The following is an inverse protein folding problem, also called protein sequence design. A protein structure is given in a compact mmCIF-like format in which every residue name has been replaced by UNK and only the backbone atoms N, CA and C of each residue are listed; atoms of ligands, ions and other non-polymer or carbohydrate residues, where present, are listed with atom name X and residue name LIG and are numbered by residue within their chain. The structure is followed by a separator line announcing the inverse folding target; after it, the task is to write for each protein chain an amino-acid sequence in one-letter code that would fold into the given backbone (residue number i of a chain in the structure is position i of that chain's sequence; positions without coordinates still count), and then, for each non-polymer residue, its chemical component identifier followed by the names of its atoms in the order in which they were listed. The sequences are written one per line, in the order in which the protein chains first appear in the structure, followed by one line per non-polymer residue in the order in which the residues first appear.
data_IF_512542473699
#
_entry.id   IF_512542473699
#
_cell.length_a   1.000
_cell.length_b   1.000
_cell.length_c   1.000
_cell.angle_alpha   90.00
_cell.angle_beta   90.00
_cell.angle_gamma   90.00
#
_symmetry.space_group_name_H-M   'P 1'
#
loop_
_entity.id
_entity.type
_entity.pdbx_description
1 polymer ?
#
# COMPACT_ATOMS: atom_id res chain seq x y z
N UNK A 1 -17.07 11.32 -0.33
CA UNK A 1 -17.44 9.84 -0.07
C UNK A 1 -15.48 9.40 0.14
N UNK A 2 -15.57 8.60 1.01
CA UNK A 2 -14.07 7.83 1.34
C UNK A 2 -13.64 7.23 0.35
N UNK A 3 -12.33 7.51 -0.01
CA UNK A 3 -11.92 6.46 -0.84
C UNK A 3 -10.19 5.74 -0.53
N UNK A 4 -10.24 4.82 -1.43
CA UNK A 4 -8.70 4.04 -0.46
C UNK A 4 -8.11 3.96 -1.98
N UNK A 5 -6.11 4.19 -1.62
CA UNK A 5 -5.37 3.75 -2.43
C UNK A 5 -5.32 2.50 -2.12
N UNK A 6 -4.98 1.12 -3.04
CA UNK A 6 -4.63 -0.34 -2.25
C UNK A 6 -3.44 -0.72 -3.23
N UNK A 7 -2.63 -1.42 -2.38
CA UNK A 7 -1.36 -1.84 -3.12
C UNK A 7 -1.17 -3.31 -2.51
N UNK A 8 -1.26 -4.66 -3.41
CA UNK A 8 -0.87 -5.97 -2.91
C UNK A 8 0.29 -6.24 -3.68
N UNK A 9 1.13 -6.82 -2.74
CA UNK A 9 2.42 -7.30 -2.69
C UNK A 9 2.13 -8.89 -2.89
N UNK A 10 3.14 -9.10 -3.41
CA UNK A 10 3.21 -10.82 -3.35
C UNK A 10 5.00 -10.82 -2.94
N UNK A 11 5.27 -11.27 -2.14
CA UNK A 11 7.23 -11.62 -1.99
C UNK A 11 6.95 -13.47 -2.49
N UNK A 12 8.48 -13.41 -3.16
CA UNK A 12 8.26 -14.46 -3.85
C UNK A 12 9.10 -15.93 -3.40
N UNK A 13 9.21 -15.43 -1.53
CA UNK A 13 9.47 -16.40 -1.04
C UNK A 13 9.57 -16.16 0.66
N UNK A 14 8.99 -16.95 0.96
CA UNK A 14 8.11 -17.14 2.48
C UNK A 14 9.41 -16.51 3.49
N UNK A 15 10.77 -16.68 2.93
CA UNK A 15 12.10 -16.24 3.73
C UNK A 15 11.87 -14.78 4.09
N UNK A 16 11.45 -14.23 2.94
CA UNK A 16 11.56 -12.74 2.74
C UNK A 16 10.32 -12.03 3.43
N UNK A 17 9.89 -13.02 4.14
CA UNK A 17 8.55 -12.16 4.66
C UNK A 17 9.16 -11.04 6.04
N UNK A 18 9.67 -11.90 6.68
CA UNK A 18 10.44 -10.87 8.02
C UNK A 18 11.28 -9.37 7.82
N UNK A 19 11.60 -9.34 7.11
CA UNK A 19 12.31 -8.51 6.80
C UNK A 19 11.73 -7.12 5.38
N UNK A 20 10.58 -8.12 4.66
CA UNK A 20 9.82 -7.20 4.31
C UNK A 20 8.51 -6.80 5.28
N UNK A 21 8.08 -7.17 6.22
CA UNK A 21 7.15 -6.57 7.56
C UNK A 21 7.65 -6.14 8.35
N UNK A 22 9.41 -5.76 8.44
CA UNK A 22 10.08 -4.55 9.44
C UNK A 22 10.34 -3.54 8.47
N UNK A 23 10.43 -4.09 6.86
CA UNK A 23 10.48 -2.66 5.99
C UNK A 23 9.22 -1.81 6.25
N UNK A 24 8.41 -2.53 6.02
CA UNK A 24 7.24 -1.50 5.77
C UNK A 24 6.33 -1.37 6.80
N UNK A 25 6.92 -1.57 7.87
CA UNK A 25 6.63 -1.20 9.17
C UNK A 25 7.42 -0.04 10.00
N UNK A 26 8.52 0.12 9.37
CA UNK A 26 9.52 0.91 9.92
C UNK A 26 10.05 2.18 9.40
N UNK A 27 9.59 1.94 7.70
CA UNK A 27 10.24 2.75 6.37
C UNK A 27 8.51 2.67 5.59
N UNK A 28 8.61 1.95 5.09
CA UNK A 28 7.51 2.30 4.20
C UNK A 28 5.77 3.03 4.11
N UNK A 29 5.31 2.05 5.03
CA UNK A 29 4.26 2.93 5.54
C UNK A 29 4.40 4.33 5.70
N UNK A 30 4.71 4.41 7.00
CA UNK A 30 5.19 6.18 7.72
C UNK A 30 5.29 6.80 6.42
N UNK A 31 6.66 6.77 5.42
CA UNK A 31 7.01 7.33 4.53
C UNK A 31 5.32 7.82 3.87
N UNK A 32 4.77 6.37 3.18
CA UNK A 32 3.82 6.96 2.64
C UNK A 32 2.56 7.46 3.00
N UNK A 33 2.33 6.92 3.95
CA UNK A 33 1.23 7.70 4.96
C UNK A 33 1.58 9.61 4.54
N UNK A 34 2.84 9.79 4.93
CA UNK A 34 2.62 11.33 5.50
C UNK A 34 3.06 12.05 3.17
N UNK A 35 4.01 11.27 2.14
CA UNK A 35 3.91 11.61 1.30
C UNK A 35 2.53 12.02 0.68
N UNK A 36 1.60 10.79 0.90
CA UNK A 36 0.46 10.82 0.29
C UNK A 36 -0.45 11.76 1.14
N UNK A 37 -0.36 12.16 2.15
CA UNK A 37 -0.87 13.27 3.08
C UNK A 37 -2.45 12.13 2.96
N UNK A 38 -2.54 10.82 3.35
CA UNK A 38 -3.67 9.77 3.64
C UNK A 38 -4.03 10.50 4.74
N UNK A 39 -5.39 10.15 4.98
CA UNK A 39 -5.94 10.33 6.92
C UNK A 39 -5.79 9.01 7.47
N UNK A 40 -4.87 8.22 7.08
CA UNK A 40 -4.53 7.11 7.64
C UNK A 40 -4.77 5.98 6.74
N UNK A 41 -3.37 4.83 6.95
CA UNK A 41 -3.00 3.59 6.41
C UNK A 41 -2.68 2.55 6.93
N UNK A 42 -3.41 1.27 6.75
CA UNK A 42 -3.16 -0.09 7.28
C UNK A 42 -2.64 -0.93 6.47
N UNK A 43 -2.18 -2.10 7.04
CA UNK A 43 -1.83 -3.27 6.11
C UNK A 43 -1.46 -4.47 6.97
N UNK A 44 -1.69 -5.35 5.89
CA UNK A 44 -1.87 -7.20 6.81
C UNK A 44 -1.34 -7.76 5.70
N UNK A 45 -1.28 -9.24 6.46
CA UNK A 45 -0.89 -10.39 5.57
C UNK A 45 -1.84 -10.69 5.15
N UNK A 46 -2.60 -12.05 4.24
CA UNK A 46 -3.45 -12.92 4.25
C UNK A 46 -3.22 -13.92 4.81
N UNK A 47 -4.03 -14.02 5.30
CA UNK A 47 -4.57 -15.87 5.76
C UNK A 47 -4.64 -16.97 4.50
N UNK A 48 -5.23 -16.84 3.58
CA UNK A 48 -5.03 -17.39 2.66
C UNK A 48 -4.46 -17.54 1.61
N UNK A 49 -3.34 -16.74 1.08
CA UNK A 49 -2.24 -16.70 0.85
C UNK A 49 -1.19 -15.95 1.44
N UNK A 50 -0.05 -16.85 2.22
CA UNK A 50 0.71 -16.45 3.11
C UNK A 50 1.72 -15.49 2.54
N UNK A 51 2.03 -15.21 1.34
CA UNK A 51 3.24 -14.40 0.73
C UNK A 51 2.18 -12.73 0.63
N UNK A 52 1.56 -13.00 0.22
CA UNK A 52 0.70 -11.80 -0.21
C UNK A 52 0.12 -10.16 1.23
N UNK A 53 0.63 -9.77 0.62
CA UNK A 53 0.89 -8.44 1.92
C UNK A 53 -0.20 -7.37 1.18
N UNK A 54 -1.16 -6.83 1.92
CA UNK A 54 -2.20 -5.80 1.43
C UNK A 54 -1.95 -3.97 2.15
N UNK A 55 -1.66 -3.01 1.83
CA UNK A 55 -1.78 -1.91 2.01
C UNK A 55 -2.70 -0.77 1.60
N UNK A 56 -3.68 -0.17 2.68
CA UNK A 56 -4.43 0.47 2.14
C UNK A 56 -4.10 1.87 2.99
N UNK A 57 -4.37 3.75 1.51
CA UNK A 57 -4.31 4.51 2.39
C UNK A 57 -5.60 5.17 1.99
N UNK A 58 -6.24 5.53 3.08
CA UNK A 58 -7.74 6.30 3.43
C UNK A 58 -7.30 7.75 2.63
N UNK A 59 -8.39 8.63 1.78
CA UNK A 59 -8.38 9.15 1.34
C UNK A 59 -9.93 10.27 1.66
N UNK A 60 -10.11 11.57 1.93
CA UNK A 60 -11.46 12.10 2.07
C UNK A 60 -12.59 11.73 0.69
N UNK A 61 -12.00 11.92 -0.58
CA UNK A 61 -13.08 11.30 -2.04
C UNK A 61 -11.90 10.75 -2.71
N UNK A 62 -12.76 10.16 -3.57
CA UNK A 62 -12.49 9.62 -4.97
C UNK A 62 -10.70 10.49 -5.93
N UNK A 63 -10.97 11.62 -5.90
CA UNK A 63 -10.38 12.56 -6.17
C UNK A 63 -8.75 12.50 -6.12
N UNK A 64 -8.89 12.83 -4.54
CA UNK A 64 -7.73 12.90 -3.90
C UNK A 64 -6.81 11.79 -4.22
N UNK A 65 -7.43 10.51 -3.47
CA UNK A 65 -7.15 9.04 -4.22
C UNK A 65 -6.35 8.31 -5.66
N UNK A 66 -7.57 8.94 -6.30
CA UNK A 66 -7.13 9.35 -8.04
C UNK A 66 -5.26 10.34 -7.90
N UNK A 67 -5.74 11.54 -7.90
CA UNK A 67 -4.76 11.95 -7.92
C UNK A 67 -3.26 11.64 -7.40
N UNK A 68 -3.22 10.49 -6.60
CA UNK A 68 -1.83 9.79 -5.55
C UNK A 68 -1.17 8.83 -6.93
N UNK A 69 -2.54 8.35 -8.26
CA UNK A 69 -1.90 7.19 -9.28
C UNK A 69 -0.60 8.21 -9.83
N UNK A 70 -0.71 9.05 -10.44
CA UNK A 70 0.29 10.13 -11.09
C UNK A 70 1.21 10.70 -10.69
N UNK A 71 1.50 11.22 -9.43
CA UNK A 71 2.19 11.93 -8.77
C UNK A 71 3.69 11.22 -8.42
N UNK A 72 4.34 12.69 -8.28
CA UNK A 72 5.53 12.76 -7.85
C UNK A 72 5.92 11.77 -6.67
N UNK A 73 5.10 12.17 -5.75
CA UNK A 73 5.34 11.15 -4.83
C UNK A 73 5.17 9.60 -4.82
N UNK A 74 4.06 9.34 -5.54
CA UNK A 74 3.95 7.60 -5.89
C UNK A 74 5.45 7.53 -6.07
N UNK A 75 5.90 7.71 -7.47
CA UNK A 75 6.69 7.65 -8.49
C UNK A 75 8.12 7.53 -7.53
N UNK A 76 8.76 8.18 -6.63
CA UNK A 76 9.41 8.45 -5.26
C UNK A 76 9.18 6.85 -4.49
N UNK A 77 8.45 6.52 -4.32
CA UNK A 77 8.36 5.02 -3.14
C UNK A 77 8.41 4.24 -4.40
N UNK A 78 7.87 4.57 -5.36
CA UNK A 78 7.81 2.64 -6.73
C UNK A 78 9.65 2.84 -6.81
N UNK A 79 10.71 4.23 -6.54
CA UNK A 79 11.63 3.51 -6.93
C UNK A 79 12.50 3.10 -5.47
N UNK A 80 11.88 3.54 -4.16
CA UNK A 80 12.17 3.36 -3.38
C UNK A 80 12.00 1.96 -2.88
N UNK A 81 10.66 1.34 -3.25
CA UNK A 81 10.52 -0.11 -3.21
C UNK A 81 11.32 -1.09 -4.08
N UNK A 82 11.36 -0.58 -5.37
CA UNK A 82 12.12 -0.71 -6.53
C UNK A 82 13.89 -1.11 -5.80
N UNK A 83 14.34 -0.52 -5.44
CA UNK A 83 15.77 -0.39 -4.72
C UNK A 83 15.87 -1.68 -3.91
N UNK A 84 14.76 -1.91 -2.73
CA UNK A 84 14.72 -2.72 -1.94
C UNK A 84 14.30 -4.10 -1.84
N UNK A 85 13.35 -4.30 -2.93
CA UNK A 85 12.78 -5.52 -3.14
C UNK A 85 12.96 -6.00 -4.81
N UNK A 86 13.11 -5.01 -5.75
CA UNK A 86 13.29 -5.21 -6.90
C UNK A 86 12.16 -6.38 -7.40
N UNK A 87 12.53 -7.41 -8.38
CA UNK A 87 11.40 -8.21 -9.44
C UNK A 87 10.97 -9.35 -8.14
N UNK A 88 11.58 -9.06 -6.95
CA UNK A 88 11.53 -10.31 -5.97
C UNK A 88 10.07 -10.85 -5.19
N UNK A 89 9.14 -9.34 -5.71
CA UNK A 89 7.93 -9.00 -5.10
C UNK A 89 7.01 -8.27 -6.19
N UNK A 90 6.08 -9.36 -6.54
CA UNK A 90 5.28 -8.61 -7.69
C UNK A 90 4.30 -7.78 -6.75
N UNK A 91 3.52 -6.63 -7.41
CA UNK A 91 2.57 -5.58 -6.96
C UNK A 91 1.79 -5.32 -7.82
N UNK A 92 0.78 -5.16 -7.68
CA UNK A 92 -0.53 -4.54 -8.14
C UNK A 92 -1.15 -3.05 -7.49
N UNK A 93 -1.57 -2.41 -7.65
CA UNK A 93 -2.53 -1.37 -7.03
C UNK A 93 -3.81 -1.19 -7.60
N UNK A 94 -5.03 -0.32 -6.88
CA UNK A 94 -6.17 0.12 -7.44
C UNK A 94 -6.60 1.41 -6.68
N UNK A 95 -7.31 1.82 -6.60
CA UNK A 95 -8.20 3.30 -6.40
C UNK A 95 -9.75 2.23 -6.00
N UNK A 96 -10.08 2.35 -4.85
CA UNK A 96 -11.30 1.68 -4.43
C UNK A 96 -12.31 3.36 -3.77
N UNK A 97 -13.60 3.09 -4.38
CA UNK A 97 -14.47 4.25 -3.96
C UNK A 97 -15.58 3.32 -3.25
N UNK A 98 -15.43 3.68 -1.97
CA UNK A 98 -16.38 3.18 -0.85
C UNK A 98 -17.70 3.68 -1.11
N UNK A 99 -18.34 2.60 -1.14
CA UNK A 99 -19.96 3.12 -2.25
C UNK A 99 -20.97 3.14 -0.76
N UNK A 100 -20.25 2.17 0.29
CA UNK A 100 -21.20 2.05 1.77
C UNK A 100 -20.04 1.53 2.63
N UNK A 101 -20.53 2.04 4.24
CA UNK A 101 -20.27 2.02 5.30
C UNK A 101 -20.93 1.58 6.41
N UNK A 102 -20.91 0.60 7.22
CA UNK A 102 -21.82 0.25 8.23
C UNK A 102 -21.00 -0.28 9.57
N UNK A 103 -21.55 0.27 10.30
CA UNK A 103 -21.22 0.18 12.04
C UNK A 103 -22.08 -1.04 12.56
N UNK A 104 -21.94 -2.12 12.91
CA UNK A 104 -22.60 -3.24 13.92
C UNK A 104 -22.81 -2.30 15.23
#
# INVERSE_FOLDING_TARGET
MTALFMVRARVADAAMKEAFDRWYRDEHLPDALQAFKARRAWRGWSDVDACVHYAWYEFDDLASANAIVGSEQLRRLVADFDRAWGDKVARSRDVVAIVQSMEA
#
